data_IF_379425477388
#
_entry.id   IF_379425477388
#
_cell.length_a   1.000
_cell.length_b   1.000
_cell.length_c   1.000
_cell.angle_alpha   90.00
_cell.angle_beta   90.00
_cell.angle_gamma   90.00
#
_symmetry.space_group_name_H-M   'P 1'
#
loop_
_entity.id
_entity.type
_entity.pdbx_description
1 polymer ?
#
# COMPACT_ATOMS: atom_id res chain seq x y z
N UNK A 1 3.13 -41.52 16.01
CA UNK A 1 3.03 -39.92 16.13
C UNK A 1 4.46 -39.34 15.64
N UNK A 2 4.03 -38.98 13.97
CA UNK A 2 5.24 -38.25 13.33
C UNK A 2 5.44 -37.37 13.95
N UNK A 3 6.83 -36.76 14.20
CA UNK A 3 7.45 -35.74 14.90
C UNK A 3 6.55 -34.36 13.57
N UNK A 4 6.25 -33.63 14.35
CA UNK A 4 5.01 -32.41 13.46
C UNK A 4 6.18 -31.11 13.64
N UNK A 5 7.49 -31.55 13.79
CA UNK A 5 8.07 -30.38 13.53
C UNK A 5 7.84 -29.32 12.14
N UNK A 6 7.60 -27.99 11.64
CA UNK A 6 8.34 -27.29 10.70
C UNK A 6 9.80 -27.73 10.63
N UNK A 7 10.06 -27.89 9.33
CA UNK A 7 11.08 -27.92 8.61
C UNK A 7 12.30 -26.99 9.21
N UNK A 8 13.20 -27.03 10.05
CA UNK A 8 14.27 -26.41 10.55
C UNK A 8 14.44 -25.08 9.29
N UNK A 9 15.15 -25.24 7.70
CA UNK A 9 15.47 -25.00 7.22
C UNK A 9 14.24 -24.07 6.39
N UNK A 10 13.07 -24.46 6.48
CA UNK A 10 11.60 -23.80 6.14
C UNK A 10 11.46 -22.05 6.82
N UNK A 11 11.91 -22.48 8.29
CA UNK A 11 11.73 -21.22 9.32
C UNK A 11 12.95 -20.58 9.07
N UNK A 12 14.22 -20.67 9.01
CA UNK A 12 15.14 -20.34 8.81
C UNK A 12 15.20 -19.44 7.33
N UNK A 13 14.51 -19.74 6.49
CA UNK A 13 14.49 -19.06 5.23
C UNK A 13 13.36 -18.55 5.40
N UNK A 14 11.96 -18.37 6.14
CA UNK A 14 11.25 -17.13 6.78
C UNK A 14 11.95 -16.22 7.36
N UNK A 15 13.07 -16.50 8.48
CA UNK A 15 13.52 -15.37 9.52
C UNK A 15 14.26 -14.90 8.60
N UNK A 16 15.17 -15.14 7.87
CA UNK A 16 15.96 -14.53 7.04
C UNK A 16 15.30 -13.33 6.06
N UNK A 17 13.96 -13.98 5.36
CA UNK A 17 13.62 -13.23 4.60
C UNK A 17 12.15 -12.17 5.62
N UNK A 18 11.92 -12.38 6.65
CA UNK A 18 11.22 -11.22 7.38
C UNK A 18 12.34 -10.05 8.23
N UNK A 19 14.33 -10.39 8.18
CA UNK A 19 14.31 -9.84 8.84
C UNK A 19 15.18 -8.65 7.89
N UNK A 20 14.95 -8.75 6.43
CA UNK A 20 14.95 -7.38 5.87
C UNK A 20 13.76 -6.28 5.49
N UNK A 21 12.54 -6.68 6.30
CA UNK A 21 11.40 -5.93 6.42
C UNK A 21 9.91 -6.62 6.52
N UNK A 22 8.95 -6.35 6.80
CA UNK A 22 7.68 -6.73 7.49
C UNK A 22 6.97 -7.29 6.10
N UNK A 23 6.43 -8.24 6.24
CA UNK A 23 5.86 -9.00 4.94
C UNK A 23 4.68 -9.29 5.28
N UNK A 24 3.31 -9.07 4.57
CA UNK A 24 2.36 -10.05 4.53
C UNK A 24 2.60 -11.47 4.38
N UNK A 25 1.72 -12.49 5.16
CA UNK A 25 1.90 -13.76 5.47
C UNK A 25 1.80 -14.73 3.49
N UNK A 26 1.09 -13.85 2.24
CA UNK A 26 1.15 -13.95 1.40
C UNK A 26 2.67 -14.51 0.45
N UNK A 27 3.59 -12.83 0.97
CA UNK A 27 4.70 -12.77 0.53
C UNK A 27 5.43 -14.21 1.27
N UNK A 28 5.56 -14.47 2.19
CA UNK A 28 5.94 -15.61 3.18
C UNK A 28 6.12 -16.50 2.46
N UNK A 29 4.54 -17.29 2.38
CA UNK A 29 4.33 -18.45 1.67
C UNK A 29 4.68 -18.39 0.27
N UNK A 30 4.71 -17.34 -1.13
CA UNK A 30 5.40 -17.43 -2.03
C UNK A 30 6.86 -17.53 -1.93
N UNK A 31 7.35 -16.93 -1.00
CA UNK A 31 9.14 -17.00 -1.09
C UNK A 31 9.52 -18.37 -0.37
N UNK A 32 8.51 -19.12 0.32
CA UNK A 32 9.34 -20.52 0.68
C UNK A 32 8.36 -21.19 -0.31
N UNK A 33 7.98 -21.56 -1.26
CA UNK A 33 7.26 -21.90 -2.28
C UNK A 33 8.55 -21.84 -3.34
N UNK A 34 8.99 -21.43 -3.85
CA UNK A 34 9.84 -20.23 -5.13
C UNK A 34 11.23 -21.18 -3.88
N UNK A 35 11.49 -22.11 -2.77
CA UNK A 35 12.70 -22.48 -2.31
C UNK A 35 12.42 -23.75 -2.33
N UNK A 36 11.45 -24.22 -3.09
CA UNK A 36 10.90 -25.79 -2.97
C UNK A 36 10.80 -26.52 -1.79
N UNK A 37 10.16 -25.99 -0.43
CA UNK A 37 9.22 -26.09 0.61
C UNK A 37 8.07 -26.64 0.31
N UNK A 38 7.51 -28.08 0.14
CA UNK A 38 5.83 -28.57 0.39
C UNK A 38 5.05 -27.79 1.18
N UNK A 39 3.95 -28.01 0.52
CA UNK A 39 2.89 -27.38 1.16
C UNK A 39 2.71 -27.31 2.57
N UNK A 40 3.09 -28.44 3.37
CA UNK A 40 3.48 -28.99 5.21
C UNK A 40 3.80 -28.26 5.77
N UNK A 41 5.37 -28.65 5.09
CA UNK A 41 6.08 -27.55 5.73
C UNK A 41 6.07 -25.83 6.08
N UNK A 42 5.26 -25.34 4.37
CA UNK A 42 5.30 -24.45 4.14
C UNK A 42 4.13 -23.81 5.36
N UNK A 43 2.96 -24.41 5.56
CA UNK A 43 1.71 -24.07 6.59
C UNK A 43 1.90 -24.03 8.36
N UNK A 44 2.80 -25.16 8.15
CA UNK A 44 3.39 -25.29 9.68
C UNK A 44 4.40 -24.20 9.64
N UNK A 45 5.35 -23.55 9.16
CA UNK A 45 6.43 -22.35 9.05
C UNK A 45 5.19 -21.12 9.45
N UNK A 46 4.11 -20.71 9.01
CA UNK A 46 3.54 -20.08 8.75
C UNK A 46 2.77 -19.78 10.17
N UNK A 47 2.27 -21.21 10.81
CA UNK A 47 1.82 -21.21 11.79
C UNK A 47 2.44 -20.71 12.83
N UNK A 48 3.64 -21.20 13.15
CA UNK A 48 4.65 -20.95 13.96
C UNK A 48 5.28 -19.34 14.54
N UNK A 49 5.28 -18.86 12.73
CA UNK A 49 5.37 -17.45 12.40
C UNK A 49 4.21 -16.50 12.99
N UNK A 50 2.81 -17.04 12.95
CA UNK A 50 2.04 -16.43 13.79
C UNK A 50 1.62 -16.26 14.89
N UNK A 51 1.92 -17.45 15.71
CA UNK A 51 2.20 -18.02 17.40
C UNK A 51 3.42 -16.75 18.09
N UNK A 52 4.43 -16.30 17.28
CA UNK A 52 5.20 -15.80 17.57
C UNK A 52 4.97 -14.06 17.13
N UNK A 53 3.99 -13.98 16.57
CA UNK A 53 3.45 -12.61 16.13
C UNK A 53 4.57 -11.67 15.10
N UNK A 54 5.21 -12.57 14.45
CA UNK A 54 6.27 -12.33 12.96
C UNK A 54 5.65 -11.95 11.90
N UNK A 55 4.35 -12.39 11.45
CA UNK A 55 3.11 -12.24 10.71
C UNK A 55 2.10 -11.94 10.98
N UNK A 56 1.30 -10.78 10.76
CA UNK A 56 0.05 -10.27 10.66
C UNK A 56 -0.39 -9.06 9.51
N UNK A 57 -1.26 -9.72 9.12
CA UNK A 57 -1.46 -9.51 7.83
C UNK A 57 -2.85 -7.90 7.90
N UNK A 58 -3.10 -7.93 9.03
CA UNK A 58 -3.96 -7.00 9.41
C UNK A 58 -3.07 -5.59 9.48
N UNK A 59 -2.01 -5.96 10.83
CA UNK A 59 -0.97 -4.82 10.95
C UNK A 59 -0.05 -4.74 9.86
N UNK A 60 0.45 -5.33 8.87
CA UNK A 60 0.76 -5.24 7.80
C UNK A 60 0.09 -4.49 7.16
N UNK A 61 -0.88 -4.49 6.58
CA UNK A 61 -1.79 -3.68 5.90
C UNK A 61 -1.79 -2.29 6.70
N UNK A 62 -1.86 -1.84 7.62
CA UNK A 62 -2.01 -0.78 8.26
C UNK A 62 -1.00 -0.09 8.11
N UNK A 63 0.22 -0.65 8.56
CA UNK A 63 1.69 -0.36 8.18
C UNK A 63 1.71 0.47 7.05
N UNK A 64 0.99 -0.50 6.19
CA UNK A 64 1.38 -0.35 4.40
C UNK A 64 0.82 1.01 3.90
N UNK A 65 -0.69 1.55 4.23
CA UNK A 65 -1.42 2.36 5.13
C UNK A 65 -0.85 3.72 4.89
N UNK A 66 -0.53 3.34 5.79
CA UNK A 66 -0.08 4.87 6.80
C UNK A 66 1.13 5.14 6.19
N UNK A 67 2.27 4.23 6.18
CA UNK A 67 3.04 4.83 5.08
C UNK A 67 3.23 5.01 4.05
N UNK A 68 2.00 4.77 3.16
CA UNK A 68 1.59 5.27 1.94
C UNK A 68 0.74 7.01 1.82
N UNK A 69 0.28 6.64 2.90
CA UNK A 69 -0.36 8.82 3.43
C UNK A 69 0.18 9.34 3.62
N UNK A 70 1.50 8.81 4.86
CA UNK A 70 2.87 9.80 5.32
C UNK A 70 3.39 10.21 4.24
N UNK A 71 3.97 9.45 3.58
CA UNK A 71 5.58 9.58 2.12
C UNK A 71 5.16 9.95 0.77
N UNK A 72 4.10 8.99 0.52
CA UNK A 72 3.86 8.98 -1.07
C UNK A 72 2.16 8.76 -1.28
N UNK A 73 1.36 9.53 -0.40
CA UNK A 73 0.64 9.81 -1.31
C UNK A 73 -0.47 9.48 -1.75
N UNK A 74 -1.31 8.16 -1.91
CA UNK A 74 -1.97 7.83 -3.18
C UNK A 74 -3.47 7.56 -3.22
N UNK A 75 -4.11 7.68 -4.02
CA UNK A 75 -5.79 6.87 -3.87
C UNK A 75 -5.58 5.26 -3.28
N UNK A 76 -7.24 5.63 -2.41
CA UNK A 76 -7.37 4.49 -2.11
C UNK A 76 -7.04 3.19 -2.95
N UNK A 77 -8.12 3.22 -4.30
CA UNK A 77 -7.68 2.12 -5.08
C UNK A 77 -6.10 2.12 -5.31
N UNK A 78 -5.51 2.65 -5.68
CA UNK A 78 -3.67 2.47 -5.42
C UNK A 78 -3.26 1.15 -4.38
N UNK A 79 -3.67 2.18 -3.12
CA UNK A 79 -3.28 1.13 -2.17
C UNK A 79 -3.57 0.35 -1.67
N UNK A 80 -4.84 0.04 -2.25
CA UNK A 80 -5.65 -1.37 -2.10
C UNK A 80 -4.94 -2.28 -3.44
N UNK A 81 -4.79 -1.62 -4.43
CA UNK A 81 -3.95 -2.33 -5.01
C UNK A 81 -2.80 -2.87 -4.90
N UNK A 82 -1.80 -2.10 -4.04
CA UNK A 82 -0.59 -2.80 -4.17
C UNK A 82 -0.52 -3.77 -2.57
N UNK A 83 -1.37 -3.39 -2.04
CA UNK A 83 -2.12 -4.51 -0.65
C UNK A 83 -2.45 -6.10 -1.29
N UNK A 84 -3.38 -5.71 -2.53
CA UNK A 84 -3.42 -7.12 -3.19
C UNK A 84 -2.41 -7.63 -4.09
N UNK A 85 -1.70 -6.97 -4.52
CA UNK A 85 -0.07 -7.12 -4.76
C UNK A 85 0.42 -8.11 -3.97
N UNK A 86 0.80 -7.40 -2.96
CA UNK A 86 1.09 -8.49 -1.51
C UNK A 86 0.38 -9.28 -1.20
N UNK A 87 -0.80 -9.95 -1.72
CA UNK A 87 -1.26 -11.13 -1.36
C UNK A 87 -1.96 -10.93 0.11
N UNK A 88 -1.78 -9.69 0.21
CA UNK A 88 -3.26 -9.35 1.53
C UNK A 88 -4.87 -10.15 1.22
N UNK A 89 -5.75 -10.41 2.30
CA UNK A 89 -6.72 -11.12 1.67
C UNK A 89 -7.58 -9.63 1.75
N UNK A 90 -8.49 -9.95 0.64
CA UNK A 90 -9.46 -8.80 0.21
C UNK A 90 -10.45 -8.36 1.21
N UNK A 91 -10.84 -8.58 1.92
CA UNK A 91 -11.75 -8.30 3.47
C UNK A 91 -10.60 -7.57 4.38
N UNK A 92 -9.37 -7.87 4.59
CA UNK A 92 -8.56 -6.92 5.12
C UNK A 92 -8.11 -5.48 4.11
N UNK A 93 -8.12 -5.87 3.03
CA UNK A 93 -7.73 -4.86 2.28
C UNK A 93 -8.39 -3.97 2.09
N UNK A 94 -9.96 -4.01 2.15
CA UNK A 94 -11.73 -3.38 1.89
C UNK A 94 -11.56 -2.84 3.21
N UNK A 95 -11.12 -3.98 4.57
CA UNK A 95 -11.01 -3.16 5.82
C UNK A 95 -10.26 -1.98 5.67
N UNK A 96 -9.04 -2.43 5.54
CA UNK A 96 -8.16 -1.05 5.93
C UNK A 96 -8.19 -0.23 5.39
N UNK A 97 -8.99 -0.08 3.76
CA UNK A 97 -8.74 1.10 2.79
C UNK A 97 -10.59 1.96 3.14
N UNK A 98 -11.08 1.65 3.71
CA UNK A 98 -12.18 1.78 3.92
C UNK A 98 -12.89 3.31 4.61
N UNK A 99 -11.38 3.47 5.59
CA UNK A 99 -11.41 5.55 5.40
C UNK A 99 -10.63 6.15 5.00
N UNK A 100 -9.95 5.65 3.96
CA UNK A 100 -9.16 6.29 2.79
C UNK A 100 -10.21 7.97 2.26
N UNK A 101 -9.95 8.73 2.65
CA UNK A 101 -10.36 10.38 2.19
C UNK A 101 -9.60 10.50 0.75
N UNK A 102 -10.02 10.00 -0.69
CA UNK A 102 -9.27 10.68 -1.82
C UNK A 102 -8.92 11.99 -1.91
N UNK A 103 -10.57 12.62 -1.40
CA UNK A 103 -10.42 13.92 -1.89
C UNK A 103 -9.54 14.69 -1.26
N UNK A 104 -9.86 14.69 0.13
CA UNK A 104 -8.75 15.62 1.29
C UNK A 104 -7.15 15.09 0.86
N UNK A 105 -6.61 13.56 0.46
CA UNK A 105 -5.72 13.35 -0.03
C UNK A 105 -5.25 13.96 -1.15
N UNK A 106 -6.03 14.30 -2.39
CA UNK A 106 -5.68 14.76 -3.18
C UNK A 106 -5.30 16.39 -3.67
N UNK A 107 -6.20 16.83 -2.28
CA UNK A 107 -6.06 18.38 -2.01
C UNK A 107 -4.46 18.97 -1.31
N UNK A 108 -4.65 17.72 -0.76
CA UNK A 108 -3.47 17.73 0.48
C UNK A 108 -2.43 18.13 -0.63
N UNK A 109 -1.99 16.62 -1.40
CA UNK A 109 -0.88 16.78 -2.13
C UNK A 109 -0.95 17.71 -3.28
N UNK A 110 -1.97 18.44 -3.86
CA UNK A 110 -2.05 19.49 -4.44
C UNK A 110 -1.74 20.94 -4.19
N UNK A 111 -1.95 21.30 -3.15
CA UNK A 111 -1.25 21.99 -2.06
C UNK A 111 0.20 22.12 -2.48
N UNK A 112 0.56 21.27 -1.85
CA UNK A 112 2.23 21.23 -1.92
C UNK A 112 2.93 21.18 -3.63
N UNK A 113 1.83 20.72 -4.38
CA UNK A 113 2.37 20.76 -6.02
C UNK A 113 2.04 22.10 -6.21
N UNK A 114 1.39 22.83 -6.05
CA UNK A 114 1.07 24.08 -6.45
C UNK A 114 2.16 25.00 -6.56
N UNK A 115 3.42 24.94 -5.64
CA UNK A 115 4.44 25.46 -5.24
C UNK A 115 5.92 25.43 -6.75
N UNK A 116 5.08 24.66 -7.72
CA UNK A 116 6.26 24.53 -8.64
C UNK A 116 5.01 24.54 -9.56
N UNK A 117 3.86 25.28 -9.62
CA UNK A 117 2.78 25.45 -11.26
C UNK A 117 2.45 26.73 -10.97
N UNK A 118 2.77 27.82 -10.08
CA UNK A 118 2.43 28.78 -9.78
C UNK A 118 2.32 29.96 -10.98
N UNK A 119 3.40 29.74 -11.63
CA UNK A 119 3.47 30.86 -13.01
C UNK A 119 2.71 30.64 -13.98
N UNK A 120 1.79 29.41 -14.34
CA UNK A 120 1.35 28.39 -15.05
C UNK A 120 -0.50 29.39 -15.22
N UNK A 121 -0.39 29.57 -16.63
CA UNK A 121 -2.17 29.42 -17.16
C UNK A 121 -3.16 28.49 -16.77
N UNK A 122 -4.47 28.55 -16.90
CA UNK A 122 -5.37 27.73 -16.04
C UNK A 122 -5.24 26.39 -17.18
N UNK A 123 -5.09 26.43 -18.27
CA UNK A 123 -5.14 24.84 -18.83
C UNK A 123 -3.78 24.53 -18.94
N UNK A 124 -2.28 25.00 -18.68
CA UNK A 124 -1.28 24.58 -18.07
C UNK A 124 -1.29 23.75 -16.75
N UNK A 125 -1.72 24.68 -16.08
CA UNK A 125 -2.16 24.25 -14.57
C UNK A 125 -2.18 22.92 -14.65
N UNK A 126 -3.78 22.98 -14.96
CA UNK A 126 -4.66 21.62 -15.10
C UNK A 126 -3.69 20.42 -15.64
N UNK A 127 -3.45 20.36 -16.70
CA UNK A 127 -2.87 19.38 -17.26
C UNK A 127 -1.72 18.94 -16.30
N UNK A 128 -0.91 19.67 -16.08
CA UNK A 128 0.48 19.13 -15.40
C UNK A 128 -0.35 19.00 -14.04
N UNK A 129 -0.80 19.40 -12.80
CA UNK A 129 -1.74 18.94 -12.07
C UNK A 129 -2.37 17.65 -11.98
N UNK A 130 -3.41 17.36 -13.20
CA UNK A 130 -3.63 15.87 -13.39
C UNK A 130 -3.51 14.73 -13.62
N UNK A 131 -1.99 15.06 -14.96
CA UNK A 131 -1.21 14.12 -15.03
C UNK A 131 -0.32 13.92 -13.30
N UNK A 132 -0.17 14.60 -12.58
CA UNK A 132 0.78 14.23 -11.12
C UNK A 132 -0.58 13.48 -10.68
N UNK A 133 -1.31 13.98 -10.28
CA UNK A 133 -2.91 13.04 -9.35
C UNK A 133 -3.16 11.75 -10.54
N UNK A 134 -3.17 11.69 -11.46
CA UNK A 134 -3.39 9.94 -12.00
C UNK A 134 -2.75 9.65 -12.17
N UNK A 135 -1.08 10.02 -12.10
CA UNK A 135 -0.17 8.97 -11.26
C UNK A 135 -0.01 8.29 -10.58
N UNK A 136 -1.08 8.94 -9.62
CA UNK A 136 -1.26 8.76 -8.07
C UNK A 136 -2.55 7.34 -7.69
N UNK A 137 -3.36 7.33 -8.96
CA UNK A 137 -4.23 6.67 -9.14
C UNK A 137 -5.43 7.31 -9.08
N UNK A 138 -5.31 8.40 -8.35
CA UNK A 138 -7.10 9.46 -8.33
C UNK A 138 -7.68 9.26 -9.24
N UNK A 139 -9.05 9.72 -9.21
CA UNK A 139 -10.51 9.40 -10.59
C UNK A 139 -10.33 10.28 -10.93
N UNK A 140 -10.69 10.67 -12.23
CA UNK A 140 -10.82 11.67 -13.04
C UNK A 140 -11.90 12.92 -12.28
N UNK A 141 -12.94 12.37 -11.96
CA UNK A 141 -13.75 13.33 -10.55
C UNK A 141 -12.55 13.88 -9.90
N UNK A 142 -12.50 13.13 -8.89
CA UNK A 142 -11.50 13.60 -7.34
C UNK A 142 -10.50 14.51 -8.16
N UNK A 143 -9.88 14.62 -9.14
CA UNK A 143 -8.54 15.41 -9.90
C UNK A 143 -9.43 16.87 -10.21
N UNK A 144 -10.57 16.40 -10.88
CA UNK A 144 -10.79 17.95 -12.02
C UNK A 144 -11.62 18.44 -10.68
N UNK A 145 -12.07 18.02 -9.75
CA UNK A 145 -12.36 18.87 -8.50
C UNK A 145 -11.10 19.50 -7.69
N UNK A 146 -10.24 18.49 -7.00
CA UNK A 146 -9.29 19.34 -7.09
C UNK A 146 -8.49 20.39 -7.39
N UNK A 147 -8.39 20.17 -9.11
CA UNK A 147 -7.22 21.03 -9.76
C UNK A 147 -8.31 22.66 -9.54
N UNK A 148 -9.79 22.48 -9.79
CA UNK A 148 -10.62 23.72 -10.10
C UNK A 148 -10.95 24.31 -8.55
N UNK A 149 -10.58 23.68 -7.43
CA UNK A 149 -10.36 23.81 -5.73
C UNK A 149 -9.38 24.90 -5.89
N UNK A 150 -7.93 24.09 -6.42
CA UNK A 150 -7.00 25.02 -6.07
C UNK A 150 -6.81 26.02 -6.65
N UNK A 151 -7.77 25.87 -8.04
CA UNK A 151 -7.37 27.25 -9.00
C UNK A 151 -7.94 28.87 -8.56
N UNK A 152 -8.96 28.45 -7.80
CA UNK A 152 -9.92 29.26 -7.50
C UNK A 152 -9.14 29.98 -5.94
N UNK A 153 -9.23 29.37 -4.84
CA UNK A 153 -8.16 29.62 -3.27
C UNK A 153 -6.69 30.43 -4.58
N UNK A 154 -5.88 30.14 -5.56
CA UNK A 154 -5.13 30.72 -5.90
C UNK A 154 -5.77 32.00 -5.99
N UNK A 155 -6.88 32.40 -6.71
CA UNK A 155 -7.04 33.82 -6.95
C UNK A 155 -7.72 34.37 -5.86
N UNK A 156 -7.77 33.81 -4.76
CA UNK A 156 -8.12 34.59 -3.46
C UNK A 156 -6.84 34.65 -2.33
N UNK A 157 -5.50 34.27 -3.05
CA UNK A 157 -4.71 34.81 -1.99
C UNK A 157 -4.06 35.92 -3.06
#
# INVERSE_FOLDING_TARGET
MADTSASQPCLDAAYRYLSYRPRSEGEVRQRLFQHGFVSEEVERAIAKLKEQKLIDDFAFARFWKDSRLSFRPKSKRLIARELRNKRVAADIVDEITKDIDDELNAYTIGCTRMRFLADLDYPRFRQRLSGYLSYRGFSHQVIRDTASRLWRERKTK
#
